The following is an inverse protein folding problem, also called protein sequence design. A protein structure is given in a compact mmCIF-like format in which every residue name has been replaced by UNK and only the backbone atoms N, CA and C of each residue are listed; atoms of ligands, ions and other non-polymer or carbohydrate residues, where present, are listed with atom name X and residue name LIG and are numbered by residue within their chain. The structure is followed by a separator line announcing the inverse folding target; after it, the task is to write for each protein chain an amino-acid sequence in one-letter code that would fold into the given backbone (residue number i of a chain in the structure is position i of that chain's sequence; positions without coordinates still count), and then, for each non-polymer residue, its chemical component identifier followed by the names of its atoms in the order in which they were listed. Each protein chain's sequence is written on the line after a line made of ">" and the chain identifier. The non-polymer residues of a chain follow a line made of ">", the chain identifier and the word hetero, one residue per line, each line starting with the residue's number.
data_IF_222522092616
#
_entry.id   IF_222522092616
#
_cell.length_a   1.000
_cell.length_b   1.000
_cell.length_c   1.000
_cell.angle_alpha   90.00
_cell.angle_beta   90.00
_cell.angle_gamma   90.00
#
_symmetry.space_group_name_H-M   'P 1'
#
loop_
_entity.id
_entity.type
_entity.pdbx_description
1 polymer ?
#
# COMPACT_ATOMS: atom_id res chain seq x y z
N UNK A 1 16.11 5.42 8.32
CA UNK A 1 15.56 3.59 7.57
C UNK A 1 14.54 4.34 6.79
N UNK A 2 15.08 4.10 4.85
CA UNK A 2 14.45 4.97 4.33
C UNK A 2 12.61 4.92 4.07
N UNK A 3 11.75 6.65 3.63
CA UNK A 3 10.59 5.64 4.54
C UNK A 3 9.95 5.55 3.25
N UNK A 4 10.27 5.48 1.73
CA UNK A 4 9.68 4.67 0.61
C UNK A 4 10.60 3.14 0.77
N UNK A 5 11.45 2.77 0.81
CA UNK A 5 11.66 1.18 1.25
C UNK A 5 10.44 0.76 2.36
N UNK A 6 10.66 1.07 3.45
CA UNK A 6 9.97 0.74 4.73
C UNK A 6 8.31 0.76 4.07
N UNK A 7 7.57 1.84 3.30
CA UNK A 7 6.17 1.65 2.81
C UNK A 7 6.40 0.24 1.34
N UNK A 8 7.32 0.73 0.36
CA UNK A 8 7.34 -0.99 -0.06
C UNK A 8 6.97 -1.64 0.29
N UNK A 9 7.96 -2.38 1.45
CA UNK A 9 7.72 -3.59 2.09
C UNK A 9 6.17 -3.75 2.53
N UNK A 10 5.71 -2.81 3.60
CA UNK A 10 4.30 -2.97 3.62
C UNK A 10 3.42 -3.18 2.82
N UNK A 11 3.53 -2.26 1.72
CA UNK A 11 2.12 -2.61 0.71
C UNK A 11 3.07 -3.62 0.02
N UNK A 12 3.95 -4.38 -0.19
CA UNK A 12 3.92 -5.12 -0.76
C UNK A 12 3.11 -7.21 0.47
N UNK A 13 3.15 -6.74 1.67
CA UNK A 13 2.49 -7.23 2.49
C UNK A 13 1.26 -7.54 2.38
N UNK A 14 0.69 -6.07 1.65
CA UNK A 14 -1.07 -6.15 2.08
C UNK A 14 -1.10 -6.88 0.45
N UNK A 15 -0.30 -6.69 -0.78
CA UNK A 15 -0.54 -7.26 -2.03
C UNK A 15 -0.59 -8.53 -1.78
N UNK A 16 0.68 -9.39 -1.11
CA UNK A 16 0.85 -10.26 -1.06
C UNK A 16 -0.36 -11.64 -0.38
N UNK A 17 -1.25 -11.07 0.47
CA UNK A 17 -2.50 -11.02 1.08
C UNK A 17 -3.46 -10.77 0.09
N UNK A 18 -4.05 -10.02 -0.61
CA UNK A 18 -4.91 -9.38 -1.80
C UNK A 18 -4.65 -10.71 -2.76
N UNK A 19 -3.60 -10.96 -3.07
CA UNK A 19 -3.19 -12.08 -4.19
C UNK A 19 -3.44 -13.73 -3.82
N UNK A 20 -3.11 -13.58 -2.61
CA UNK A 20 -3.41 -15.48 -1.89
C UNK A 20 -4.23 -15.51 -1.38
N UNK A 21 -5.17 -15.02 -1.06
CA UNK A 21 -6.39 -14.99 0.10
C UNK A 21 -6.25 -16.52 0.77
N UNK A 22 -6.26 -17.75 0.23
CA UNK A 22 -6.38 -18.88 0.25
C UNK A 22 -5.49 -19.19 1.96
N UNK A 23 -3.91 -18.66 1.39
CA UNK A 23 -2.86 -19.06 2.03
C UNK A 23 -3.24 -18.79 3.46
N UNK A 24 -4.62 -17.65 3.64
CA UNK A 24 -4.54 -16.80 4.82
C UNK A 24 -6.11 -17.00 5.29
N UNK A 25 -6.57 -18.02 4.56
CA UNK A 25 -8.63 -18.02 4.80
C UNK A 25 -8.56 -18.22 6.23
N UNK A 26 -8.11 -18.89 7.13
CA UNK A 26 -8.77 -18.83 8.93
C UNK A 26 -8.52 -17.41 9.51
N UNK A 27 -7.47 -16.31 9.16
CA UNK A 27 -7.48 -15.48 9.81
C UNK A 27 -7.26 -13.99 8.49
N UNK A 28 -7.69 -14.22 7.47
CA UNK A 28 -7.65 -13.26 6.15
C UNK A 28 -7.70 -11.87 6.71
N UNK A 29 -9.02 -12.03 7.15
CA UNK A 29 -9.54 -10.49 7.39
C UNK A 29 -8.73 -9.78 8.32
N UNK A 30 -8.49 -10.63 9.58
CA UNK A 30 -7.65 -9.63 10.50
C UNK A 30 -6.13 -9.67 10.06
N UNK A 31 -5.36 -10.36 9.44
CA UNK A 31 -3.97 -10.40 8.46
C UNK A 31 -4.08 -8.70 7.46
N UNK A 32 -5.43 -8.95 6.79
CA UNK A 32 -5.24 -7.76 5.71
C UNK A 32 -5.93 -6.30 6.23
N UNK A 33 -6.06 -6.08 7.62
CA UNK A 33 -6.48 -5.52 8.60
C UNK A 33 -5.24 -5.17 9.01
N UNK A 34 -4.76 -5.97 9.89
CA UNK A 34 -3.12 -5.52 10.36
C UNK A 34 -2.02 -5.16 9.33
N UNK A 35 -1.91 -5.48 7.88
CA UNK A 35 -0.85 -5.06 7.25
C UNK A 35 -1.44 -3.66 6.47
N UNK A 36 -3.10 -3.51 6.51
CA UNK A 36 -3.58 -2.30 5.82
C UNK A 36 -3.34 -0.80 6.78
N UNK A 37 -3.53 -1.12 8.20
CA UNK A 37 -3.08 -0.06 9.26
C UNK A 37 -1.53 0.10 8.97
N UNK A 38 -0.67 -0.56 9.19
CA UNK A 38 0.58 -0.34 9.04
C UNK A 38 1.12 0.38 7.76
N UNK A 39 0.79 -0.05 6.53
CA UNK A 39 0.57 0.61 5.37
C UNK A 39 0.18 1.66 5.38
N UNK A 40 -0.80 2.40 5.94
CA UNK A 40 -1.96 3.54 6.32
C UNK A 40 -0.49 4.25 6.86
N UNK A 41 -0.18 4.00 7.99
CA UNK A 41 0.49 4.52 9.54
C UNK A 41 1.60 4.89 7.92
N UNK A 42 2.42 4.72 7.32
CA UNK A 42 3.41 5.30 6.53
C UNK A 42 2.97 6.30 5.34
N UNK A 43 1.53 6.23 4.78
CA UNK A 43 1.15 6.90 3.96
C UNK A 43 0.75 8.11 4.89
N UNK A 44 0.28 8.19 6.08
CA UNK A 44 -0.36 9.64 7.38
C UNK A 44 0.92 10.11 7.01
N UNK A 45 1.86 9.60 7.70
CA UNK A 45 3.41 9.91 8.25
C UNK A 45 4.27 10.50 7.24
N UNK A 46 3.36 10.88 6.00
CA UNK A 46 4.17 11.98 4.88
C UNK A 46 5.19 11.00 3.93
N UNK A 47 4.58 9.76 3.40
CA UNK A 47 4.40 9.51 1.89
C UNK A 47 3.77 10.07 1.18
N UNK A 48 2.45 10.59 1.26
CA UNK A 48 1.73 12.00 0.75
C UNK A 48 2.37 13.12 0.35
N UNK A 49 3.00 13.22 1.48
CA UNK A 49 3.71 15.15 1.87
C UNK A 49 4.59 14.88 0.84
N UNK A 50 5.28 14.51 0.39
CA UNK A 50 6.61 14.57 -0.58
C UNK A 50 6.44 14.60 -2.15
N UNK A 51 4.61 14.24 -2.44
CA UNK A 51 4.73 14.53 -4.04
C UNK A 51 5.17 13.63 -5.03
N UNK A 52 5.67 12.72 -4.28
CA UNK A 52 6.83 12.30 -4.85
C UNK A 52 6.12 10.23 -5.28
N UNK A 53 4.94 10.15 -4.87
CA UNK A 53 4.10 9.02 -5.58
C UNK A 53 3.19 9.52 -6.55
N UNK A 54 2.26 9.92 -6.18
CA UNK A 54 1.38 10.24 -6.77
C UNK A 54 0.50 11.29 -6.95
N UNK A 55 -0.09 12.50 -7.66
CA UNK A 55 -0.86 13.68 -7.11
C UNK A 55 -2.36 13.11 -6.53
N UNK A 56 -2.62 11.83 -6.62
CA UNK A 56 -3.89 11.23 -6.23
C UNK A 56 -3.66 10.60 -4.83
N UNK A 57 -2.18 10.51 -4.12
CA UNK A 57 -2.03 10.16 -2.89
C UNK A 57 -2.88 10.37 -2.07
N UNK A 58 -3.30 11.52 -1.87
CA UNK A 58 -4.73 11.61 -1.01
C UNK A 58 -5.60 10.78 -1.38
N UNK A 59 -6.19 10.44 -2.26
CA UNK A 59 -7.03 9.77 -2.67
C UNK A 59 -6.95 8.57 -1.98
N UNK A 60 -6.15 8.08 -2.45
CA UNK A 60 -5.71 6.48 -1.83
C UNK A 60 -5.70 6.42 -0.49
N UNK A 61 -4.56 6.94 0.15
CA UNK A 61 -4.92 7.41 1.53
C UNK A 61 -6.22 6.95 2.21
N UNK A 62 -6.94 8.21 1.83
CA UNK A 62 -8.72 8.56 1.82
C UNK A 62 -9.16 7.14 1.92
N UNK A 63 -9.38 6.55 0.54
CA UNK A 63 -9.63 5.41 0.24
C UNK A 63 -9.09 4.17 1.21
N UNK A 64 -7.74 4.21 1.19
CA UNK A 64 -7.69 3.28 2.21
C UNK A 64 -8.09 2.69 3.63
N UNK A 65 -7.93 4.24 3.99
CA UNK A 65 -8.51 4.35 5.35
C UNK A 65 -10.44 4.41 5.01
N UNK A 66 -10.81 4.39 4.45
CA UNK A 66 -12.17 3.13 4.44
C UNK A 66 -12.69 1.80 4.01
N UNK A 67 -11.32 0.97 3.56
CA UNK A 67 -11.00 -0.18 3.54
C UNK A 67 -10.85 -0.76 4.87
N UNK A 68 -10.15 -0.15 5.82
CA UNK A 68 -9.93 -0.27 7.40
C UNK A 68 -10.99 -0.71 7.90
N UNK A 69 -11.79 0.95 7.46
CA UNK A 69 -13.48 0.77 8.24
C UNK A 69 -13.80 -0.43 8.16
N UNK A 70 -13.69 -0.67 6.80
CA UNK A 70 -14.50 -1.87 6.09
C UNK A 70 -13.92 -3.25 6.53
N UNK A 71 -12.76 -3.19 6.97
CA UNK A 71 -12.04 -4.34 7.67
C UNK A 71 -11.89 -4.85 9.04
N UNK A 72 -12.61 -3.68 9.88
CA UNK A 72 -13.23 -3.91 11.39
C UNK A 72 -14.38 -4.22 11.76
N UNK A 73 -15.25 -3.52 10.46
CA UNK A 73 -16.66 -4.30 10.81
C UNK A 73 -16.43 -6.09 10.42
N UNK A 74 -15.61 -6.13 9.44
CA UNK A 74 -15.67 -7.68 9.49
C UNK A 74 -14.74 -8.21 10.45
N UNK A 75 -13.73 -7.93 10.89
CA UNK A 75 -13.37 -8.24 11.81
C UNK A 75 -14.42 -8.57 13.60
N UNK A 76 -15.18 -7.74 13.27
CA UNK A 76 -16.49 -7.45 14.47
C UNK A 76 -17.06 -9.00 13.89
N UNK A 77 -17.31 -9.51 12.98
CA UNK A 77 -18.45 -10.19 12.34
C UNK A 77 -19.80 -9.73 12.50
N UNK A 78 -19.54 -8.11 11.40
CA UNK A 78 -20.33 -7.23 11.41
C UNK A 78 -20.10 -7.34 9.47
N UNK A 79 -21.33 -8.25 8.77
CA UNK A 79 -21.41 -8.39 7.55
C UNK A 79 -20.60 -9.60 7.11
N UNK A 80 -20.91 -9.74 5.50
CA UNK A 80 -20.26 -10.86 4.96
C UNK A 80 -18.56 -10.17 3.79
N UNK A 81 -17.91 -11.15 3.47
CA UNK A 81 -17.11 -10.11 3.04
C UNK A 81 -17.34 -10.33 1.32
N UNK A 82 -18.20 -11.38 1.11
CA UNK A 82 -18.69 -11.18 -0.10
C UNK A 82 -19.37 -9.98 -0.64
N UNK A 83 -19.95 -9.32 -0.09
CA UNK A 83 -20.63 -8.20 -0.20
C UNK A 83 -19.82 -6.70 -0.58
N UNK A 84 -18.46 -7.37 -0.02
CA UNK A 84 -17.42 -6.09 -0.45
C UNK A 84 -16.32 -6.33 -1.09
N UNK A 85 -16.75 -7.43 -2.27
CA UNK A 85 -15.76 -8.23 -3.40
C UNK A 85 -15.31 -6.99 -3.96
N UNK A 86 -16.02 -6.27 -4.56
CA UNK A 86 -15.91 -4.89 -5.49
C UNK A 86 -15.22 -3.65 -4.48
N UNK A 87 -15.24 -3.73 -3.78
CA UNK A 87 -13.96 -2.58 -2.75
C UNK A 87 -12.43 -3.27 -2.87
N UNK A 88 -12.39 -4.50 -2.25
CA UNK A 88 -11.33 -5.66 -2.10
C UNK A 88 -10.51 -5.71 -3.25
N UNK A 89 -11.45 -5.62 -4.72
CA UNK A 89 -10.98 -5.32 -5.83
C UNK A 89 -10.38 -4.30 -6.20
N UNK A 90 -11.32 -3.27 -5.99
CA UNK A 90 -10.87 -2.10 -5.80
C UNK A 90 -9.06 -1.34 -5.15
N UNK A 91 -9.40 -2.27 -3.96
CA UNK A 91 -7.86 -2.11 -3.14
C UNK A 91 -6.97 -2.55 -3.74
N UNK A 92 -6.72 -4.06 -4.31
CA UNK A 92 -5.87 -4.79 -4.87
C UNK A 92 -5.31 -3.71 -6.19
N UNK A 93 -6.06 -3.17 -6.96
CA UNK A 93 -5.54 -2.47 -7.96
C UNK A 93 -4.47 -1.20 -7.34
N UNK A 94 -5.31 -0.35 -6.46
CA UNK A 94 -4.45 0.77 -5.88
C UNK A 94 -3.51 0.65 -4.90
N UNK A 95 -3.51 -0.68 -4.49
CA UNK A 95 -2.02 -1.02 -3.87
C UNK A 95 -0.93 -1.49 -4.70
N UNK A 96 -1.12 -2.04 -5.82
CA UNK A 96 -0.61 -2.43 -6.77
C UNK A 96 -0.20 -0.85 -7.79
N UNK A 97 -0.82 0.28 -7.74
CA UNK A 97 0.16 1.36 -8.33
C UNK A 97 0.43 2.80 -6.82
N UNK A 98 -0.21 2.10 -6.01
CA UNK A 98 0.96 2.53 -4.75
C UNK A 98 2.49 1.50 -5.08
N UNK A 99 2.78 0.50 -5.22
CA UNK A 99 3.93 -0.42 -5.60
C UNK A 99 4.60 -0.07 -6.47
N UNK A 100 3.82 0.42 -7.91
CA UNK A 100 4.53 0.77 -8.73
C UNK A 100 5.32 2.31 -8.73
N UNK A 101 4.22 3.33 -8.22
CA UNK A 101 4.95 4.25 -8.22
C UNK A 101 6.22 4.48 -6.90
N UNK A 102 5.80 3.78 -5.76
CA UNK A 102 7.35 3.91 -4.49
C UNK A 102 8.38 3.48 -5.62
N UNK A 103 8.41 2.32 -6.68
CA UNK A 103 9.46 1.65 -7.11
C UNK A 103 10.30 2.62 -8.13
N UNK A 104 9.11 3.67 -8.70
CA UNK A 104 9.85 4.77 -9.56
C UNK A 104 10.26 5.66 -8.60
N UNK A 105 9.81 5.82 -7.83
CA UNK A 105 10.92 6.84 -6.85
C UNK A 105 12.19 6.14 -6.66
N UNK A 106 12.24 5.25 -5.69
CA UNK A 106 13.59 4.28 -5.76
C UNK A 106 13.90 4.35 -6.78
N UNK A 107 14.00 4.26 -7.93
CA UNK A 107 14.72 3.89 -9.09
C UNK A 107 14.75 5.21 -9.43
N UNK A 108 15.01 5.98 -9.23
CA UNK A 108 14.81 7.58 -9.66
C UNK A 108 16.54 8.30 -8.98
N UNK A 109 16.18 7.74 -7.72
CA UNK A 109 17.15 7.83 -6.31
C UNK A 109 18.58 7.12 -6.70
N UNK A 110 18.22 5.88 -7.38
CA UNK A 110 19.24 5.12 -8.09
C UNK A 110 20.31 5.68 -9.13
N UNK A 111 18.98 6.03 -9.59
CA UNK A 111 19.59 6.61 -11.04
C UNK A 111 20.55 8.24 -11.23
N UNK A 112 20.69 8.81 -10.51
CA UNK A 112 20.71 10.14 -10.12
C UNK A 112 22.75 10.10 -9.70
N UNK A 113 23.13 8.75 -9.75
CA UNK A 113 24.55 8.78 -9.35
C UNK A 113 25.21 8.26 -10.75
N UNK A 114 25.00 9.17 -11.82
CA UNK A 114 25.83 9.28 -13.01
C UNK A 114 25.77 10.30 -13.64
N UNK A 115 26.42 10.92 -13.42
CA UNK A 115 27.31 12.30 -14.47
C UNK A 115 28.33 12.37 -14.10
N UNK A 116 29.34 11.68 -15.08
CA UNK A 116 30.33 12.44 -15.75
C UNK A 116 32.07 12.33 -15.03
N UNK A 117 32.51 12.04 -14.77
CA UNK A 117 34.01 12.28 -14.45
C UNK A 117 34.15 12.82 -15.70
N UNK A 118 34.85 13.90 -15.60
CA UNK A 118 35.88 14.79 -16.95
C UNK A 118 36.98 14.59 -16.39
N UNK A 119 37.53 13.50 -17.17
CA UNK A 119 39.18 14.03 -16.77
C UNK A 119 39.95 15.09 -18.18
N UNK A 120 40.98 15.58 -16.57
CA UNK A 120 41.57 16.76 -17.99
C UNK A 120 41.83 16.63 -19.20
#
# INVERSE_FOLDING_TARGET
>A
MDLFNEAKKRFQTVHAILSYPEIFAHDYIKQLSTATEEAYALMDAGLCANAAIDYNCIDHRNFIRSVMETLKMLEAGVGERENHQAVFAEYAVRVNLILERISTVLGSRTGSRVWYGIPL
#
